data_IF_372673616455
#
_entry.id   IF_372673616455
#
_cell.length_a   1.000
_cell.length_b   1.000
_cell.length_c   1.000
_cell.angle_alpha   90.00
_cell.angle_beta   90.00
_cell.angle_gamma   90.00
#
_symmetry.space_group_name_H-M   'P 1'
#
loop_
_entity.id
_entity.type
_entity.pdbx_description
1 polymer ?
#
# COMPACT_ATOMS: atom_id res chain seq x y z
N UNK A 1 -7.60 -22.29 -8.09
CA UNK A 1 -6.01 -21.97 -8.20
C UNK A 1 -6.21 -20.62 -7.57
N UNK A 2 -5.55 -20.28 -6.41
CA UNK A 2 -6.00 -18.43 -5.81
C UNK A 2 -4.10 -17.59 -6.67
N UNK A 3 -3.93 -17.11 -7.83
CA UNK A 3 -3.18 -16.20 -8.00
C UNK A 3 -3.12 -14.88 -7.19
N UNK A 4 -3.64 -14.88 -6.49
CA UNK A 4 -3.73 -13.70 -5.22
C UNK A 4 -2.02 -13.24 -4.99
N UNK A 5 -1.71 -13.91 -4.82
CA UNK A 5 0.17 -13.37 -4.55
C UNK A 5 0.65 -13.09 -5.95
N UNK A 6 0.52 -13.17 -7.37
CA UNK A 6 1.24 -12.99 -8.32
C UNK A 6 0.76 -11.67 -8.87
N UNK A 7 1.37 -10.23 -8.97
CA UNK A 7 1.22 -8.99 -8.88
C UNK A 7 0.64 -9.08 -10.51
N UNK A 8 -0.82 -8.34 -11.00
CA UNK A 8 -1.53 -8.25 -12.08
C UNK A 8 -0.44 -7.16 -13.08
N UNK A 9 0.44 -7.57 -14.01
CA UNK A 9 0.67 -6.71 -14.61
C UNK A 9 0.38 -5.77 -15.21
N UNK A 10 -1.30 -6.34 -15.80
CA UNK A 10 -2.35 -5.03 -16.56
C UNK A 10 -2.97 -4.17 -15.38
N UNK A 11 -3.17 -4.00 -14.19
CA UNK A 11 -3.56 -3.44 -13.27
C UNK A 11 -2.45 -2.43 -12.92
N UNK A 12 -0.79 -2.68 -12.77
CA UNK A 12 0.34 -1.89 -13.04
C UNK A 12 0.06 -0.93 -13.48
N UNK A 13 -0.21 -1.60 -14.99
CA UNK A 13 -0.09 -0.44 -16.09
C UNK A 13 -1.77 0.28 -16.42
N UNK A 14 -2.77 0.07 -15.84
CA UNK A 14 -3.73 0.99 -15.12
C UNK A 14 -5.04 0.55 -16.43
N UNK A 15 -4.54 -0.78 -17.12
CA UNK A 15 -5.27 -1.61 -18.35
C UNK A 15 -6.20 -2.70 -17.52
N UNK A 16 -6.01 -3.04 -16.36
CA UNK A 16 -7.18 -3.98 -15.84
C UNK A 16 -8.22 -3.96 -15.92
N UNK A 17 -9.41 -4.72 -16.76
CA UNK A 17 -10.73 -4.59 -17.17
C UNK A 17 -11.10 -5.67 -15.74
N UNK A 18 -10.74 -6.11 -15.34
CA UNK A 18 -11.07 -7.84 -14.62
C UNK A 18 -11.24 -6.99 -12.86
N UNK A 19 -10.68 -5.91 -12.50
CA UNK A 19 -11.06 -5.07 -10.80
C UNK A 19 -10.83 -6.18 -10.12
N UNK A 20 -12.17 -6.25 -9.23
CA UNK A 20 -12.09 -7.10 -7.89
C UNK A 20 -11.98 -8.52 -8.41
N UNK A 21 -12.51 -8.86 -9.74
CA UNK A 21 -12.35 -10.03 -10.29
C UNK A 21 -11.18 -10.61 -10.48
N UNK A 22 -10.09 -9.76 -10.54
CA UNK A 22 -9.05 -10.66 -11.21
C UNK A 22 -8.20 -11.41 -10.26
N UNK A 23 -7.76 -12.78 -10.98
CA UNK A 23 -7.11 -13.82 -10.49
C UNK A 23 -5.89 -13.20 -9.60
N UNK A 24 -5.40 -12.12 -10.52
CA UNK A 24 -3.97 -11.99 -9.40
C UNK A 24 -4.36 -11.08 -9.03
N UNK A 25 -2.91 -10.51 -8.18
CA UNK A 25 -2.77 -9.46 -6.79
C UNK A 25 -3.28 -7.90 -7.54
N UNK A 26 -4.11 -6.97 -7.21
CA UNK A 26 -4.50 -5.68 -7.12
C UNK A 26 -4.19 -4.87 -6.08
N UNK A 27 -2.99 -5.67 -5.64
CA UNK A 27 -2.36 -4.71 -4.10
C UNK A 27 -1.48 -4.09 -4.85
N UNK A 28 -1.85 -2.75 -5.56
CA UNK A 28 -1.00 -1.68 -6.06
C UNK A 28 -0.33 -1.41 -4.27
N UNK A 29 1.25 -1.48 -4.04
CA UNK A 29 1.87 -1.22 -3.07
C UNK A 29 1.50 -0.17 -2.30
N UNK A 30 0.06 0.06 -1.54
CA UNK A 30 0.14 1.73 -0.69
C UNK A 30 0.51 0.46 0.81
N UNK A 31 0.84 -0.64 0.51
CA UNK A 31 1.59 -1.37 1.64
C UNK A 31 2.61 -0.66 2.26
N UNK A 32 3.61 -0.14 1.29
CA UNK A 32 4.40 1.12 1.92
C UNK A 32 4.16 1.79 2.66
N UNK A 33 2.87 2.25 2.04
CA UNK A 33 2.10 3.73 2.81
C UNK A 33 1.58 3.35 4.52
N UNK A 34 1.22 1.95 4.19
CA UNK A 34 0.39 1.41 5.41
C UNK A 34 1.74 1.44 6.72
N UNK A 35 2.70 0.92 6.24
CA UNK A 35 3.98 0.30 6.95
C UNK A 35 3.91 1.72 8.33
N UNK A 36 3.63 1.43 9.53
CA UNK A 36 3.56 2.09 10.42
C UNK A 36 5.14 2.97 10.36
N UNK A 37 4.94 4.56 10.21
CA UNK A 37 6.21 5.26 10.29
C UNK A 37 7.25 4.77 11.92
N UNK A 38 8.28 4.63 11.61
CA UNK A 38 9.00 3.88 12.91
C UNK A 38 9.27 4.96 13.73
N UNK A 39 9.60 6.12 13.19
CA UNK A 39 9.78 7.56 13.71
C UNK A 39 9.10 8.16 14.03
N UNK A 40 7.85 8.34 13.81
CA UNK A 40 6.46 8.89 14.24
C UNK A 40 5.94 8.11 15.26
N UNK A 41 6.04 6.68 15.39
CA UNK A 41 5.75 6.34 17.03
C UNK A 41 6.93 6.54 18.08
N UNK A 42 7.79 6.39 17.06
CA UNK A 42 9.26 7.64 18.36
C UNK A 42 9.30 8.95 18.47
N UNK A 43 8.43 9.67 18.21
CA UNK A 43 7.66 11.35 18.33
C UNK A 43 8.98 12.23 17.40
N UNK A 44 9.82 11.36 16.44
CA UNK A 44 10.59 12.16 15.62
C UNK A 44 10.70 12.27 14.27
N UNK A 45 9.44 12.21 14.00
CA UNK A 45 9.19 12.13 12.61
C UNK A 45 9.27 13.55 12.34
N UNK A 46 10.76 13.91 11.10
CA UNK A 46 10.69 15.27 10.41
C UNK A 46 10.09 15.14 9.34
N UNK A 47 9.54 14.31 9.00
CA UNK A 47 8.42 14.74 7.58
C UNK A 47 6.77 14.48 7.77
N UNK A 48 6.68 14.82 9.36
CA UNK A 48 4.96 15.25 9.53
C UNK A 48 3.98 14.69 8.71
N UNK A 49 2.88 15.41 8.42
CA UNK A 49 1.73 14.70 7.64
C UNK A 49 2.15 14.70 5.80
N UNK A 50 3.56 14.87 5.83
CA UNK A 50 4.30 14.62 4.04
C UNK A 50 4.88 12.79 4.32
N UNK A 51 4.84 12.21 5.28
CA UNK A 51 5.96 11.39 5.84
C UNK A 51 5.06 9.92 4.53
N UNK A 52 5.56 9.72 3.68
CA UNK A 52 5.62 7.95 2.99
C UNK A 52 5.22 7.00 4.02
N UNK A 53 4.94 6.86 5.10
CA UNK A 53 5.34 6.48 5.90
C UNK A 53 3.56 6.04 6.83
N UNK A 54 3.03 5.47 7.06
CA UNK A 54 1.34 5.91 7.91
C UNK A 54 1.52 6.90 9.32
N UNK A 55 0.98 7.38 9.66
CA UNK A 55 0.96 8.25 11.00
C UNK A 55 0.08 7.79 11.80
N UNK A 56 -0.24 6.80 12.70
CA UNK A 56 -1.46 6.55 13.29
C UNK A 56 -1.44 7.16 14.75
N UNK A 57 -2.09 8.36 14.77
CA UNK A 57 -2.24 8.76 16.06
C UNK A 57 -3.28 8.26 16.73
N UNK A 58 -3.36 8.04 18.19
CA UNK A 58 -4.30 7.55 18.71
C UNK A 58 -5.11 9.24 18.89
N UNK A 59 -6.54 9.11 18.95
CA UNK A 59 -7.60 9.84 19.81
C UNK A 59 -7.77 9.62 21.09
#
# INVERSE_FOLDING_TARGET
KNLSHVPCKFFRQGACQAGNACPFSHTLDTTVETSPCKYFQKGNCRFGVKCALAHFLPD
#
